data_IF_730882551963
#
_entry.id   IF_730882551963
#
_cell.length_a   1.000
_cell.length_b   1.000
_cell.length_c   1.000
_cell.angle_alpha   90.00
_cell.angle_beta   90.00
_cell.angle_gamma   90.00
#
_symmetry.space_group_name_H-M   'P 1'
#
loop_
_entity.id
_entity.type
_entity.pdbx_description
1 polymer ?
#
# COMPACT_ATOMS: atom_id res chain seq x y z
N UNK A 1 -14.09 8.61 -26.52
CA UNK A 1 -12.45 7.54 -27.45
C UNK A 1 -11.01 7.79 -26.74
N UNK A 2 -11.07 6.44 -25.83
CA UNK A 2 -10.02 6.12 -24.86
C UNK A 2 -8.86 5.90 -25.49
N UNK A 3 -7.51 6.40 -25.37
CA UNK A 3 -6.39 5.59 -25.88
C UNK A 3 -5.65 5.21 -24.62
N UNK A 4 -5.60 3.80 -24.76
CA UNK A 4 -5.13 2.93 -24.48
C UNK A 4 -3.30 2.81 -25.06
N UNK A 5 -2.78 2.90 -23.79
CA UNK A 5 -1.04 3.31 -24.49
C UNK A 5 -0.52 2.14 -23.52
N UNK A 6 -0.02 0.79 -24.11
CA UNK A 6 0.26 -0.23 -23.84
C UNK A 6 1.80 -0.16 -23.92
N UNK A 7 2.56 -0.14 -22.85
CA UNK A 7 4.03 -0.27 -22.26
C UNK A 7 4.34 -1.73 -22.36
N UNK A 8 5.32 -2.06 -23.25
CA UNK A 8 6.06 -3.36 -23.44
C UNK A 8 7.07 -2.99 -22.49
N UNK A 9 7.57 -4.18 -21.70
CA UNK A 9 8.70 -3.79 -20.59
C UNK A 9 9.01 -5.24 -20.92
N UNK A 10 10.25 -4.80 -21.83
CA UNK A 10 11.48 -5.94 -22.10
C UNK A 10 12.46 -5.86 -21.51
N UNK A 11 12.83 -7.41 -20.76
CA UNK A 11 13.66 -7.56 -19.59
C UNK A 11 14.84 -8.39 -20.62
N UNK A 12 15.75 -7.66 -20.66
CA UNK A 12 16.74 -8.37 -20.91
C UNK A 12 17.72 -9.06 -20.27
N UNK A 13 17.60 -10.31 -20.67
CA UNK A 13 18.67 -11.31 -19.52
C UNK A 13 20.34 -11.18 -19.25
N UNK A 14 20.72 -10.99 -17.50
CA UNK A 14 21.25 -10.70 -17.18
C UNK A 14 21.32 -11.85 -16.11
N UNK A 15 22.38 -12.41 -16.04
CA UNK A 15 22.77 -13.79 -15.30
C UNK A 15 23.43 -13.26 -14.03
N UNK A 16 22.96 -13.03 -12.56
CA UNK A 16 23.96 -12.88 -11.21
C UNK A 16 23.12 -12.89 -10.36
N UNK A 17 23.32 -14.36 -9.19
CA UNK A 17 23.35 -14.27 -8.49
C UNK A 17 22.77 -13.67 -7.15
N UNK A 18 21.19 -14.48 -6.19
CA UNK A 18 21.55 -14.22 -5.14
C UNK A 18 20.72 -12.36 -4.23
N UNK A 19 19.76 -12.61 -4.26
CA UNK A 19 18.67 -11.46 -3.50
C UNK A 19 17.17 -11.46 -3.99
N UNK A 20 16.42 -12.22 -3.28
CA UNK A 20 15.17 -12.03 -3.19
C UNK A 20 14.65 -10.73 -3.18
N UNK A 21 14.61 -10.13 -4.56
CA UNK A 21 13.81 -9.02 -4.88
C UNK A 21 12.50 -9.15 -5.42
N UNK A 22 11.42 -9.46 -4.54
CA UNK A 22 10.17 -9.35 -4.40
C UNK A 22 10.42 -8.24 -5.46
N UNK A 23 9.81 -8.99 -6.48
CA UNK A 23 9.47 -7.47 -7.76
C UNK A 23 7.91 -7.28 -7.19
N UNK A 24 7.94 -6.19 -6.53
CA UNK A 24 6.55 -5.56 -5.98
C UNK A 24 5.81 -5.63 -7.47
N UNK A 25 5.20 -6.54 -7.81
CA UNK A 25 3.99 -7.08 -9.37
C UNK A 25 2.96 -5.35 -8.81
N UNK A 26 3.23 -4.07 -9.75
CA UNK A 26 1.84 -3.21 -9.60
C UNK A 26 0.83 -3.95 -10.05
N UNK A 27 0.02 -4.77 -8.92
CA UNK A 27 -1.09 -5.47 -9.43
C UNK A 27 -2.50 -4.57 -9.55
N UNK A 28 -2.19 -4.35 -10.75
CA UNK A 28 -3.70 -3.27 -11.04
C UNK A 28 -5.05 -3.41 -10.51
N UNK A 29 -5.99 -3.14 -9.88
CA UNK A 29 -6.97 -3.69 -9.08
C UNK A 29 -8.05 -4.65 -9.96
N UNK A 30 -8.06 -5.93 -9.41
CA UNK A 30 -8.47 -6.96 -10.67
C UNK A 30 -10.27 -6.44 -10.15
N UNK A 31 -10.90 -5.85 -11.21
CA UNK A 31 -12.75 -5.05 -10.92
C UNK A 31 -13.25 -6.55 -11.21
N UNK A 32 -13.75 -7.33 -10.10
CA UNK A 32 -14.47 -8.47 -10.58
C UNK A 32 -15.85 -8.13 -9.77
N UNK A 33 -16.97 -7.35 -10.79
CA UNK A 33 -18.08 -7.22 -10.46
C UNK A 33 -18.36 -5.87 -9.40
N UNK A 34 -17.78 -5.15 -9.86
CA UNK A 34 -17.40 -3.36 -9.97
C UNK A 34 -17.03 -3.44 -8.19
N UNK A 35 -17.34 -4.60 -7.81
CA UNK A 35 -16.49 -3.97 -6.43
C UNK A 35 -14.89 -3.89 -6.31
N UNK A 36 -14.56 -2.58 -5.91
CA UNK A 36 -12.75 -2.14 -6.12
C UNK A 36 -12.45 -2.94 -4.88
N UNK A 37 -11.82 -4.33 -5.07
CA UNK A 37 -10.85 -4.61 -4.08
C UNK A 37 -9.34 -4.09 -4.01
N UNK A 38 -9.15 -3.43 -2.60
CA UNK A 38 -7.78 -3.53 -2.41
C UNK A 38 -6.54 -4.56 -2.79
N UNK A 39 -5.51 -4.44 -3.34
CA UNK A 39 -4.35 -5.25 -2.75
C UNK A 39 -3.89 -5.33 -1.29
N UNK A 40 -4.19 -6.24 -0.82
CA UNK A 40 -4.47 -7.01 0.91
C UNK A 40 -2.62 -7.02 0.70
N UNK A 41 -1.51 -6.20 1.92
CA UNK A 41 -0.53 -6.29 2.32
C UNK A 41 -0.69 -6.92 3.83
N UNK A 42 1.05 -7.07 4.34
CA UNK A 42 0.96 -7.77 5.37
C UNK A 42 0.83 -6.50 6.42
N UNK A 43 0.36 -6.61 7.95
CA UNK A 43 0.83 -5.50 8.83
C UNK A 43 1.82 -4.70 8.85
N UNK A 44 3.00 -5.71 9.26
CA UNK A 44 4.49 -5.30 9.07
C UNK A 44 4.69 -4.76 7.71
N UNK A 45 4.19 -4.99 6.77
CA UNK A 45 4.66 -4.52 5.23
C UNK A 45 3.68 -2.72 5.65
N UNK A 46 2.07 -2.81 6.03
CA UNK A 46 1.86 -1.46 5.80
C UNK A 46 2.26 -0.61 6.85
N UNK A 47 3.22 -0.60 8.36
CA UNK A 47 3.90 -0.02 9.15
C UNK A 47 5.31 0.16 8.15
N UNK A 48 6.03 -0.79 7.51
CA UNK A 48 6.98 -0.30 7.02
C UNK A 48 6.46 0.98 6.14
N UNK A 49 5.18 0.48 4.94
CA UNK A 49 5.49 1.94 4.34
C UNK A 49 5.20 3.40 4.69
N UNK A 50 4.12 3.37 5.59
CA UNK A 50 4.10 4.69 6.74
C UNK A 50 5.77 5.02 7.45
N UNK A 51 5.97 4.07 7.84
CA UNK A 51 7.66 4.69 8.43
C UNK A 51 8.36 5.32 7.76
N UNK A 52 8.45 4.90 6.03
CA UNK A 52 9.13 5.00 4.77
C UNK A 52 8.48 6.62 4.49
N UNK A 53 7.80 6.95 5.25
CA UNK A 53 6.89 8.36 4.54
C UNK A 53 6.12 7.87 2.97
N UNK A 54 5.45 6.70 2.94
CA UNK A 54 5.10 6.56 1.61
C UNK A 54 3.14 6.52 1.54
N UNK A 55 2.72 6.67 2.10
CA UNK A 55 1.38 7.07 2.55
C UNK A 55 1.07 8.62 2.73
N UNK A 56 -0.20 8.87 1.65
CA UNK A 56 -0.80 10.29 1.98
C UNK A 56 -1.72 10.15 2.81
N UNK A 57 -2.45 8.92 2.82
CA UNK A 57 -3.46 9.13 3.57
C UNK A 57 -3.96 7.55 4.16
N UNK A 58 -3.97 7.71 5.45
CA UNK A 58 -4.80 6.38 6.07
C UNK A 58 -5.79 6.29 6.78
N UNK A 59 -6.91 5.08 6.83
CA UNK A 59 -7.75 4.79 7.66
C UNK A 59 -7.75 3.54 8.28
N UNK A 60 -8.86 3.84 8.81
CA UNK A 60 -9.45 2.23 10.07
C UNK A 60 -10.67 1.90 10.28
N UNK A 61 -11.14 1.04 9.72
CA UNK A 61 -13.02 0.60 10.24
C UNK A 61 -13.00 -0.20 11.72
N UNK A 62 -14.39 0.08 11.91
CA UNK A 62 -14.52 -0.94 13.16
C UNK A 62 -14.21 -2.35 13.60
N UNK A 63 -14.01 -3.11 12.07
CA UNK A 63 -13.59 -4.50 12.03
C UNK A 63 -11.65 -4.33 11.91
N UNK A 64 -10.86 -3.06 11.67
CA UNK A 64 -9.22 -3.13 12.15
C UNK A 64 -9.17 -3.54 11.13
N UNK A 65 -9.52 -2.83 9.67
CA UNK A 65 -9.45 -3.12 8.30
C UNK A 65 -8.52 -1.89 8.63
N UNK A 66 -7.48 -1.69 7.87
CA UNK A 66 -6.62 -0.44 7.65
C UNK A 66 -6.23 -0.22 6.31
N UNK A 67 -6.81 0.82 5.78
CA UNK A 67 -6.41 1.14 4.31
C UNK A 67 -5.71 2.50 4.33
N UNK A 68 -5.01 1.87 2.87
CA UNK A 68 -3.92 3.21 2.63
C UNK A 68 -3.86 3.88 1.44
N UNK A 69 -3.81 4.55 1.41
CA UNK A 69 -3.57 4.81 -0.05
C UNK A 69 -1.96 6.34 0.00
N UNK A 70 -1.23 5.62 -0.84
CA UNK A 70 -0.03 5.71 -1.35
C UNK A 70 0.16 7.43 -1.94
N UNK A 71 1.58 7.84 -1.82
CA UNK A 71 1.66 9.11 -2.05
C UNK A 71 1.73 9.55 -4.23
N UNK A 72 1.95 7.92 -4.52
CA UNK A 72 1.78 7.56 -6.22
C UNK A 72 0.54 7.44 -6.28
N UNK A 73 -0.46 7.63 -5.35
CA UNK A 73 -1.64 7.40 -5.60
C UNK A 73 -2.19 5.73 -5.70
N UNK A 74 -1.41 4.68 -5.46
CA UNK A 74 -1.92 3.37 -5.28
C UNK A 74 -2.45 2.87 -3.96
N UNK A 75 -3.34 2.14 -4.01
CA UNK A 75 -3.75 1.98 -2.81
C UNK A 75 -4.15 0.20 -1.98
N UNK A 76 -3.58 0.35 -1.34
CA UNK A 76 -3.40 -1.30 -0.39
C UNK A 76 -4.04 -1.13 0.93
N UNK A 77 -4.77 -2.24 1.33
CA UNK A 77 -5.96 -2.76 2.51
C UNK A 77 -4.73 -3.25 3.67
N UNK A 78 -4.75 -3.62 4.76
CA UNK A 78 -4.03 -4.27 5.62
C UNK A 78 -5.05 -4.77 6.87
N UNK A 79 -4.90 -5.48 7.72
CA UNK A 79 -5.64 -5.56 9.04
C UNK A 79 -4.78 -6.16 10.01
N UNK A 80 -5.22 -5.27 11.05
CA UNK A 80 -4.16 -4.63 12.71
C UNK A 80 -4.64 -5.84 13.29
N UNK A 81 -3.90 -6.62 13.63
CA UNK A 81 -3.15 -7.94 14.83
C UNK A 81 -4.08 -7.09 16.16
N UNK A 82 -4.05 -5.83 16.87
CA UNK A 82 -4.80 -5.40 17.62
C UNK A 82 -5.13 -4.23 17.26
N UNK A 83 -6.33 -3.75 17.87
CA UNK A 83 -7.03 -2.29 17.91
C UNK A 83 -5.83 -1.90 18.40
N UNK A 84 -6.13 0.04 17.39
CA UNK A 84 -5.91 0.87 18.24
C UNK A 84 -4.11 0.71 17.62
N UNK A 85 -3.86 0.22 17.69
CA UNK A 85 -2.25 -0.20 17.07
C UNK A 85 -1.79 0.89 15.82
N UNK A 86 -2.63 1.05 15.00
CA UNK A 86 -2.19 2.08 13.94
C UNK A 86 -2.19 3.63 14.53
N UNK A 87 -2.44 4.17 15.62
CA UNK A 87 -2.41 5.23 16.15
C UNK A 87 -1.11 5.08 17.16
N UNK A 88 -0.71 3.84 17.43
CA UNK A 88 0.92 3.87 18.25
C UNK A 88 1.68 3.89 17.05
N UNK A 89 1.54 3.26 15.74
CA UNK A 89 2.42 3.66 15.07
C UNK A 89 2.69 5.17 14.18
N UNK A 90 1.38 5.88 14.09
CA UNK A 90 1.63 7.28 13.64
C UNK A 90 1.89 8.32 14.83
N UNK A 91 1.83 8.07 16.53
CA UNK A 91 2.96 8.93 17.12
C UNK A 91 4.43 8.68 17.24
N UNK A 92 4.68 7.10 16.65
CA UNK A 92 6.21 6.66 16.25
C UNK A 92 6.55 7.44 15.17
N UNK A 93 6.41 7.94 14.10
CA UNK A 93 6.31 8.23 13.31
C UNK A 93 7.61 9.40 13.07
N UNK A 94 8.21 9.39 12.17
CA UNK A 94 9.37 10.60 11.84
C UNK A 94 8.45 11.64 11.64
N UNK A 95 9.03 12.94 11.81
CA UNK A 95 8.71 14.69 12.01
C UNK A 95 8.41 14.39 10.70
N UNK A 96 7.18 15.03 10.44
CA UNK A 96 6.58 15.27 8.82
C UNK A 96 6.15 13.94 7.92
N UNK A 97 6.53 12.74 8.43
CA UNK A 97 6.34 11.75 7.92
C UNK A 97 4.43 11.50 7.88
N UNK A 98 3.94 11.30 8.48
CA UNK A 98 2.55 11.34 8.84
C UNK A 98 1.89 11.49 7.82
N UNK A 99 0.46 10.67 7.76
CA UNK A 99 -0.84 11.08 6.75
C UNK A 99 -0.97 12.29 6.52
N UNK A 100 -1.07 12.65 5.54
CA UNK A 100 -1.81 14.58 5.51
C UNK A 100 -3.60 14.31 5.76
N UNK A 101 -4.08 13.09 5.55
CA UNK A 101 -5.61 12.95 6.17
C UNK A 101 -5.57 11.53 6.15
N UNK A 102 -6.72 11.53 7.94
CA UNK A 102 -6.93 10.65 8.38
C UNK A 102 -8.26 10.04 8.57
N UNK A 103 -8.84 8.96 8.50
CA UNK A 103 -10.19 8.46 8.94
C UNK A 103 -9.98 7.60 9.88
N UNK A 104 -11.65 7.68 10.58
CA UNK A 104 -12.31 6.00 10.73
C UNK A 104 -13.57 6.32 10.42
N UNK A 105 -13.73 4.79 10.18
CA UNK A 105 -15.50 4.06 10.09
C UNK A 105 -16.16 3.67 10.94
#
# INVERSE_FOLDING_TARGET
MVLVASIVVLATDGAGRGGEAVAEATRIPIQTGGMTTWPTVSWTEAVTRLQECRVSEAGQTHSGDVFLTMKDGRHVRSVEPALDDLWDVFDSLPEGCGPRSMWTE
#
